data_IF_200177564352
#
_entry.id   IF_200177564352
#
_cell.length_a   1.000
_cell.length_b   1.000
_cell.length_c   1.000
_cell.angle_alpha   90.00
_cell.angle_beta   90.00
_cell.angle_gamma   90.00
#
_symmetry.space_group_name_H-M   'P 1'
#
loop_
_entity.id
_entity.type
_entity.pdbx_description
1 polymer ?
#
# COMPACT_ATOMS: atom_id res chain seq x y z
N UNK A 1 14.36 2.50 7.29
CA UNK A 1 14.36 3.96 6.51
C UNK A 1 13.70 4.37 6.74
N UNK A 2 14.04 5.81 5.94
CA UNK A 2 12.58 7.17 5.82
C UNK A 2 11.52 6.96 5.21
N UNK A 3 10.27 6.93 5.97
CA UNK A 3 9.01 6.87 5.31
C UNK A 3 8.09 8.04 5.44
N UNK A 4 7.38 7.98 4.02
CA UNK A 4 6.39 8.68 4.06
C UNK A 4 5.30 8.83 5.48
N UNK A 5 4.90 7.61 5.46
CA UNK A 5 4.24 7.49 7.00
C UNK A 5 2.36 7.18 6.76
N UNK A 6 2.07 7.85 5.04
CA UNK A 6 0.49 7.76 5.51
C UNK A 6 0.30 7.93 3.39
N UNK A 7 0.99 6.35 2.93
CA UNK A 7 1.07 6.08 1.68
C UNK A 7 -0.73 5.73 1.28
N UNK A 8 -1.88 6.58 1.65
CA UNK A 8 -2.82 6.51 0.51
C UNK A 8 -2.88 7.40 -0.54
N UNK A 9 -3.80 7.51 -1.65
CA UNK A 9 -3.81 7.87 -2.52
C UNK A 9 -4.23 9.39 -2.81
N UNK A 10 -4.51 9.67 -2.08
CA UNK A 10 -5.38 11.16 -1.93
C UNK A 10 -3.61 12.44 -1.47
N UNK A 11 -2.86 11.46 -1.26
CA UNK A 11 -0.95 12.25 -0.81
C UNK A 11 -1.05 12.30 -2.53
N UNK A 12 -1.02 11.66 -3.25
CA UNK A 12 -0.41 12.36 -4.63
C UNK A 12 -0.68 12.79 -5.46
N UNK A 13 -0.18 13.37 -6.45
CA UNK A 13 -0.40 14.44 -7.08
C UNK A 13 0.13 13.89 -8.62
N UNK A 14 -0.82 13.83 -9.67
CA UNK A 14 -1.33 13.32 -10.91
C UNK A 14 -0.47 14.25 -12.23
N UNK A 15 -0.04 14.71 -13.19
CA UNK A 15 0.12 15.32 -14.01
C UNK A 15 -1.46 15.12 -14.87
N UNK A 16 -1.86 16.31 -16.36
CA UNK A 16 -2.92 15.64 -17.32
C UNK A 16 -2.34 14.44 -17.91
N UNK A 17 -1.58 13.88 -17.92
CA UNK A 17 -1.21 12.83 -18.63
C UNK A 17 -1.42 11.33 -17.67
N UNK A 18 -1.91 11.45 -16.12
CA UNK A 18 -2.11 10.53 -15.71
C UNK A 18 -0.47 9.96 -14.90
N UNK A 19 0.78 10.61 -15.01
CA UNK A 19 1.81 10.50 -14.27
C UNK A 19 1.81 11.11 -12.85
N UNK A 20 2.82 10.25 -12.28
CA UNK A 20 3.20 10.70 -10.66
C UNK A 20 4.03 11.90 -10.97
N UNK A 21 3.47 12.99 -10.11
CA UNK A 21 3.97 14.25 -9.81
C UNK A 21 4.41 15.04 -8.94
N UNK A 22 4.09 14.00 -7.77
CA UNK A 22 4.19 14.26 -6.70
C UNK A 22 3.43 13.80 -5.66
N UNK A 23 4.00 13.60 -4.10
CA UNK A 23 4.33 12.71 -3.33
C UNK A 23 4.25 13.91 -1.80
N UNK A 24 2.64 14.67 -1.37
CA UNK A 24 2.73 15.67 -0.38
C UNK A 24 2.12 15.17 0.70
N UNK A 25 2.04 16.45 1.68
CA UNK A 25 1.43 15.80 3.40
C UNK A 25 2.53 14.37 3.89
N UNK A 26 3.70 15.36 4.23
CA UNK A 26 4.80 14.65 5.02
C UNK A 26 4.88 14.73 5.81
N UNK A 27 4.09 15.27 6.93
CA UNK A 27 3.71 15.17 8.49
C UNK A 27 4.07 13.86 9.24
N UNK A 28 3.58 12.51 8.44
CA UNK A 28 3.85 11.51 9.21
C UNK A 28 5.26 10.95 8.96
N UNK A 29 6.61 11.98 8.68
CA UNK A 29 7.80 11.67 7.97
C UNK A 29 8.45 11.08 9.45
N UNK A 30 8.76 9.59 8.93
CA UNK A 30 9.55 8.54 10.16
C UNK A 30 10.66 7.82 9.47
N UNK A 31 11.14 7.51 10.75
CA UNK A 31 12.17 6.26 10.40
C UNK A 31 11.62 4.95 11.21
N UNK A 32 11.25 3.81 9.76
CA UNK A 32 11.11 2.84 9.98
C UNK A 32 10.96 1.73 9.09
N UNK A 33 9.53 0.83 9.45
CA UNK A 33 9.79 -0.44 8.06
C UNK A 33 8.97 0.18 7.06
N UNK A 34 9.67 -0.58 6.12
CA UNK A 34 9.53 0.47 4.61
C UNK A 34 8.00 -0.75 4.57
N UNK A 35 7.59 -1.56 4.85
CA UNK A 35 6.09 -2.33 4.85
C UNK A 35 5.41 -1.59 4.81
N UNK A 36 5.50 -0.19 6.02
CA UNK A 36 4.35 0.79 6.10
C UNK A 36 3.72 1.55 4.90
N UNK A 37 4.94 1.55 4.43
CA UNK A 37 4.71 2.87 2.84
C UNK A 37 4.45 1.59 1.63
N UNK A 38 5.07 0.75 1.20
CA UNK A 38 4.43 -0.55 0.84
C UNK A 38 3.34 -1.05 0.61
N UNK A 39 2.47 -0.85 1.72
CA UNK A 39 0.99 -0.77 1.59
C UNK A 39 0.35 0.15 0.86
N UNK A 40 0.61 0.94 -0.12
CA UNK A 40 0.19 1.77 -0.98
C UNK A 40 -0.28 0.75 -2.04
N UNK A 41 0.78 -0.28 -2.47
CA UNK A 41 0.11 -1.33 -3.17
C UNK A 41 -1.39 -1.58 -3.11
N UNK A 42 -1.80 -1.78 -2.05
CA UNK A 42 -3.54 -2.03 -1.83
C UNK A 42 -3.96 -0.86 -1.49
N UNK A 43 -3.56 -0.21 -1.00
CA UNK A 43 -3.91 1.31 -0.38
C UNK A 43 -4.50 2.09 -1.97
N UNK A 44 -3.58 1.65 -2.66
CA UNK A 44 -4.18 2.72 -3.71
C UNK A 44 -4.08 2.04 -5.39
N UNK A 45 -3.93 0.85 -5.82
CA UNK A 45 -3.91 0.36 -6.77
C UNK A 45 -4.93 -1.14 -6.69
N UNK A 46 -5.59 -1.46 -8.24
CA UNK A 46 -6.00 -2.76 -7.99
C UNK A 46 -4.85 -3.66 -9.12
N UNK A 47 -5.63 -4.84 -8.90
CA UNK A 47 -4.52 -6.47 -8.69
C UNK A 47 -3.70 -6.20 -10.10
N UNK A 48 -4.06 -6.03 -11.65
CA UNK A 48 -3.06 -5.49 -12.70
C UNK A 48 -2.12 -4.75 -12.21
N UNK A 49 -2.34 -3.17 -11.51
CA UNK A 49 -1.73 -2.52 -11.36
C UNK A 49 -0.64 -2.72 -10.39
N UNK A 50 -1.56 -2.99 -8.67
CA UNK A 50 -0.27 -3.97 -7.71
C UNK A 50 0.70 -4.59 -8.54
N UNK A 51 0.65 -5.69 -9.27
CA UNK A 51 1.58 -6.58 -10.21
C UNK A 51 3.04 -5.51 -10.70
N UNK A 52 2.27 -4.48 -11.08
CA UNK A 52 3.57 -3.86 -11.84
C UNK A 52 4.33 -3.18 -10.43
N UNK A 53 3.14 -2.39 -9.57
CA UNK A 53 4.22 -1.58 -8.59
C UNK A 53 4.82 -3.00 -7.82
N UNK A 54 4.92 -3.87 -7.72
CA UNK A 54 5.25 -4.66 -6.73
C UNK A 54 6.72 -5.26 -7.77
N UNK A 55 6.47 -5.39 -8.56
CA UNK A 55 7.67 -6.05 -9.67
C UNK A 55 8.46 -4.82 -10.11
N UNK A 56 8.32 -3.46 -9.63
CA UNK A 56 8.69 -2.01 -10.15
C UNK A 56 9.91 -1.85 -8.84
N UNK A 57 8.98 -2.15 -7.66
CA UNK A 57 9.71 -1.76 -6.31
C UNK A 57 10.67 -2.93 -5.93
N UNK A 58 10.65 -3.84 -6.44
CA UNK A 58 11.14 -4.88 -5.74
C UNK A 58 12.14 -5.22 -6.84
N UNK A 59 12.65 -4.61 -7.44
CA UNK A 59 13.29 -4.69 -8.89
C UNK A 59 15.10 -5.45 -7.89
N UNK A 60 15.75 -6.11 -8.27
CA UNK A 60 16.91 -6.83 -7.58
C UNK A 60 16.59 -7.41 -6.44
N UNK A 61 15.30 -8.28 -5.98
CA UNK A 61 14.93 -8.15 -4.76
C UNK A 61 15.09 -7.71 -3.83
N UNK A 62 14.78 -6.50 -3.56
CA UNK A 62 15.25 -5.33 -2.44
C UNK A 62 14.09 -5.67 -1.49
N UNK A 63 13.26 -6.34 -1.41
CA UNK A 63 11.97 -6.85 0.06
C UNK A 63 11.86 -8.00 -0.40
N UNK A 64 11.94 -8.73 0.75
CA UNK A 64 11.49 -9.90 1.15
C UNK A 64 10.20 -9.91 0.91
N UNK A 65 10.24 -11.58 0.93
CA UNK A 65 8.51 -12.02 1.30
C UNK A 65 7.86 -11.42 2.57
N UNK A 66 8.73 -11.36 3.62
CA UNK A 66 8.04 -11.14 4.60
C UNK A 66 7.73 -9.79 4.76
N UNK A 67 8.63 -9.26 4.42
CA UNK A 67 8.19 -7.53 3.81
C UNK A 67 7.06 -7.08 3.33
N UNK A 68 6.59 -7.75 2.45
CA UNK A 68 5.36 -7.80 1.58
C UNK A 68 4.42 -8.91 2.39
N UNK A 69 4.53 -9.28 2.96
CA UNK A 69 3.57 -9.86 3.70
C UNK A 69 2.71 -9.09 5.27
N UNK A 70 4.00 -8.22 5.65
CA UNK A 70 4.13 -7.14 6.64
C UNK A 70 2.92 -5.53 6.11
N UNK A 71 3.86 -5.25 4.60
CA UNK A 71 2.89 -4.63 3.99
C UNK A 71 1.23 -4.39 3.95
N UNK A 72 1.37 -6.00 3.25
CA UNK A 72 -0.39 -6.56 3.05
C UNK A 72 -0.92 -6.20 4.56
N UNK A 73 -0.65 -6.46 5.81
CA UNK A 73 -1.15 -6.35 7.16
C UNK A 73 -0.97 -4.98 7.30
N UNK A 74 0.04 -4.27 7.27
CA UNK A 74 -0.46 -2.70 6.89
C UNK A 74 -1.14 -1.65 6.11
N UNK A 75 -1.60 -2.80 5.34
CA UNK A 75 -2.94 -2.17 4.39
C UNK A 75 -4.12 -2.42 4.92
N UNK A 76 -4.25 -3.54 5.61
CA UNK A 76 -5.56 -4.15 6.49
C UNK A 76 -5.36 -3.32 7.42
N UNK A 77 -4.45 -3.15 8.33
CA UNK A 77 -4.65 -2.05 9.34
C UNK A 77 -4.96 -0.67 8.97
N UNK A 78 -4.52 -0.03 8.11
CA UNK A 78 -4.45 1.40 7.55
C UNK A 78 -6.08 1.47 6.87
N UNK A 79 -6.60 0.26 5.88
CA UNK A 79 -7.72 0.08 5.29
C UNK A 79 -9.00 -0.08 6.71
N UNK A 80 -9.19 -0.48 7.63
CA UNK A 80 -10.02 -0.57 8.97
C UNK A 80 -10.21 0.75 9.42
N UNK A 81 -9.05 1.37 9.36
CA UNK A 81 -8.92 2.71 10.56
C UNK A 81 -9.69 3.89 9.19
N UNK A 82 -9.19 3.90 7.99
CA UNK A 82 -10.08 5.08 6.74
C UNK A 82 -11.24 4.23 6.71
N UNK A 83 -11.76 3.22 6.33
CA UNK A 83 -12.83 2.80 6.41
C UNK A 83 -14.14 2.90 7.77
N UNK A 84 -13.61 3.04 8.86
CA UNK A 84 -14.05 2.65 10.09
C UNK A 84 -14.40 4.01 10.73
N UNK A 85 -13.18 4.99 11.00
CA UNK A 85 -12.67 6.09 11.35
C UNK A 85 -12.69 7.16 10.82
N UNK A 86 -12.51 7.55 9.46
CA UNK A 86 -12.69 8.41 8.49
C UNK A 86 -13.79 9.28 8.45
N UNK A 87 -13.86 10.47 8.79
CA UNK A 87 -15.05 11.58 7.91
C UNK A 87 -14.33 12.06 7.13
N UNK A 88 -13.89 11.41 6.07
CA UNK A 88 -13.13 12.13 4.61
C UNK A 88 -14.50 11.07 3.90
N UNK A 89 -15.53 11.15 3.09
CA UNK A 89 -16.08 9.87 2.25
C UNK A 89 -14.73 8.95 1.11
N UNK A 90 -13.58 10.25 0.63
CA UNK A 90 -12.57 9.51 -0.12
C UNK A 90 -11.46 8.63 0.69
N UNK A 91 -11.32 9.02 1.80
CA UNK A 91 -10.73 7.86 2.69
C UNK A 91 -11.34 6.47 2.97
N UNK A 92 -12.56 7.10 3.20
CA UNK A 92 -13.37 5.71 3.60
C UNK A 92 -13.43 5.21 2.38
N UNK A 93 -13.62 5.29 1.25
CA UNK A 93 -13.83 4.37 0.18
C UNK A 93 -12.20 3.96 -0.45
N UNK A 94 -11.04 4.57 0.02
CA UNK A 94 -9.87 4.15 -0.03
C UNK A 94 -9.57 2.49 1.07
N UNK A 95 -10.59 3.06 2.35
CA UNK A 95 -9.80 1.92 3.01
C UNK A 95 -11.29 0.74 2.46
N UNK A 96 -11.94 0.44 2.46
CA UNK A 96 -12.97 -0.08 1.80
C UNK A 96 -12.05 -0.83 0.12
N UNK A 97 -11.47 -0.34 -0.76
CA UNK A 97 -10.58 -0.64 -1.40
C UNK A 97 -9.69 -1.59 -1.00
N UNK A 98 -8.95 -1.13 0.08
CA UNK A 98 -7.68 -1.87 0.45
C UNK A 98 -8.53 -3.49 1.03
N UNK A 99 -9.36 -3.25 2.24
CA UNK A 99 -9.97 -4.29 2.38
C UNK A 99 -10.51 -4.99 1.58
N UNK A 100 -11.20 -4.70 0.21
CA UNK A 100 -11.57 -5.67 -1.25
C UNK A 100 -10.30 -6.46 -1.34
N UNK A 101 -8.94 -5.45 -1.67
CA UNK A 101 -8.12 -5.98 -2.48
C UNK A 101 -7.33 -7.41 -1.74
N UNK A 102 -7.14 -6.74 -0.36
CA UNK A 102 -6.60 -7.81 0.22
C UNK A 102 -6.86 -8.75 0.56
N UNK A 103 -8.40 -8.71 0.82
CA UNK A 103 -9.19 -10.21 0.84
C UNK A 103 -9.15 -10.89 -0.09
N UNK A 104 -9.25 -10.55 -1.13
CA UNK A 104 -9.47 -11.31 -2.82
C UNK A 104 -7.92 -11.98 -2.86
N UNK A 105 -7.13 -11.33 -2.62
CA UNK A 105 -5.96 -12.55 -2.76
C UNK A 105 -5.45 -13.38 -1.98
N UNK A 106 -5.29 -14.54 -2.47
CA UNK A 106 -5.22 -15.50 -1.42
C UNK A 106 -3.83 -15.40 -0.63
N UNK A 107 -3.86 -15.47 0.61
CA UNK A 107 -2.39 -15.67 1.68
C UNK A 107 -1.61 -16.47 0.47
N UNK A 108 -0.88 -16.46 0.42
CA UNK A 108 0.32 -17.22 -0.07
C UNK A 108 0.39 -18.60 0.45
N UNK A 109 -0.57 -19.44 0.26
CA UNK A 109 -0.29 -20.80 0.76
C UNK A 109 0.95 -21.39 0.13
N UNK A 110 1.49 -20.96 -0.85
CA UNK A 110 2.40 -21.67 -1.93
C UNK A 110 3.93 -20.89 -0.81
N UNK A 111 4.29 -20.26 -0.37
CA UNK A 111 4.90 -19.48 0.71
C UNK A 111 5.23 -20.31 1.41
N UNK A 112 4.01 -20.71 2.40
CA UNK A 112 3.86 -21.75 3.44
C UNK A 112 4.27 -23.23 3.40
N UNK A 113 3.72 -23.47 2.13
CA UNK A 113 4.57 -25.25 1.92
C UNK A 113 5.53 -24.69 1.50
N UNK A 114 6.27 -23.73 1.10
CA UNK A 114 7.74 -24.29 0.19
C UNK A 114 8.94 -23.02 1.51
N UNK A 115 8.44 -22.62 2.51
CA UNK A 115 8.93 -22.26 3.49
C UNK A 115 10.03 -23.37 4.14
#
# INVERSE_FOLDING_TARGET
VWLHGDPHPYNMILDDGGRLAGVIDWGDLTAGDPACDLATAWLTFDAPARRVFVDRTNLYGRFDTATWDRARAWAIHLGLIFALESDEPGLRRCGEHALRETLAEPVHASALLTA
#
